data_IF_001298343024
#
_entry.id   IF_001298343024
#
_cell.length_a   1.000
_cell.length_b   1.000
_cell.length_c   1.000
_cell.angle_alpha   90.00
_cell.angle_beta   90.00
_cell.angle_gamma   90.00
#
_symmetry.space_group_name_H-M   'P 1'
#
loop_
_entity.id
_entity.type
_entity.pdbx_description
1 polymer ?
#
# COMPACT_ATOMS: atom_id res chain seq x y z
N UNK A 1 -7.56 3.34 -0.54
CA UNK A 1 -7.92 3.19 0.61
C UNK A 1 -7.21 4.19 1.34
N UNK A 2 -7.39 4.29 2.85
CA UNK A 2 -6.93 5.40 3.65
C UNK A 2 -6.81 5.14 4.87
N UNK A 3 -5.71 4.84 5.77
CA UNK A 3 -5.49 4.41 7.25
C UNK A 3 -5.44 5.51 8.29
N UNK A 4 -5.96 6.57 7.94
CA UNK A 4 -5.35 7.47 8.84
C UNK A 4 -6.95 8.53 9.00
N UNK A 5 -7.93 7.94 8.78
CA UNK A 5 -9.05 8.12 9.14
C UNK A 5 -9.91 7.78 10.59
N UNK A 6 -8.95 7.09 11.08
CA UNK A 6 -9.37 7.15 12.92
C UNK A 6 -10.34 6.38 12.90
N UNK A 7 -10.97 5.67 11.71
CA UNK A 7 -11.71 4.36 11.43
C UNK A 7 -11.22 3.27 11.98
N UNK A 8 -11.95 2.60 12.64
CA UNK A 8 -11.43 1.14 13.22
C UNK A 8 -11.19 -0.06 12.07
N UNK A 9 -11.98 -0.07 10.86
CA UNK A 9 -12.55 -0.74 9.79
C UNK A 9 -11.50 -0.35 8.97
N UNK A 10 -11.13 0.73 8.57
CA UNK A 10 -9.83 1.05 7.79
C UNK A 10 -8.31 1.03 7.69
N UNK A 11 -7.94 0.19 9.50
CA UNK A 11 -6.63 0.43 10.03
C UNK A 11 -5.62 -0.91 9.50
N UNK A 12 -6.98 -2.01 9.09
CA UNK A 12 -5.82 -3.31 8.53
C UNK A 12 -5.91 -2.87 6.77
N UNK A 13 -6.25 -2.47 5.69
CA UNK A 13 -6.25 -1.89 4.60
C UNK A 13 -5.22 -1.99 3.87
N UNK A 14 -3.73 -1.54 5.23
CA UNK A 14 -2.53 -1.36 4.48
C UNK A 14 -1.85 -2.62 4.43
N UNK A 15 -2.36 -3.34 5.54
CA UNK A 15 -1.40 -4.81 5.32
C UNK A 15 -2.63 -5.91 4.61
N UNK A 16 -4.21 -5.77 4.39
CA UNK A 16 -4.63 -6.48 3.14
C UNK A 16 -4.21 -6.38 2.15
N UNK A 17 -3.76 -4.75 1.70
CA UNK A 17 -3.31 -4.61 0.25
C UNK A 17 -2.21 -5.11 0.10
N UNK A 18 -1.02 -5.42 1.10
CA UNK A 18 0.63 -6.11 1.15
C UNK A 18 0.10 -7.80 0.69
N UNK A 19 -0.55 -8.07 1.37
CA UNK A 19 -0.85 -9.60 1.41
C UNK A 19 -1.70 -10.22 0.01
N UNK A 20 -2.68 -8.63 -0.20
CA UNK A 20 -3.23 -9.03 -1.60
C UNK A 20 -2.28 -9.36 -2.77
N UNK A 21 -1.48 -8.10 -2.95
CA UNK A 21 0.19 -7.97 -3.84
C UNK A 21 0.76 -9.37 -4.02
N UNK A 22 1.07 -9.94 -2.31
CA UNK A 22 2.01 -10.85 -2.15
C UNK A 22 1.25 -12.23 -3.14
N UNK A 23 -0.05 -12.48 -2.77
CA UNK A 23 -0.91 -13.98 -2.99
C UNK A 23 -1.15 -13.84 -4.83
N UNK A 24 -1.56 -12.48 -5.16
CA UNK A 24 -1.62 -12.32 -6.50
C UNK A 24 -0.30 -12.83 -7.25
N UNK A 25 0.48 -12.20 -6.36
CA UNK A 25 2.11 -12.78 -7.49
C UNK A 25 2.49 -13.94 -7.41
N UNK A 26 1.75 -14.46 -6.02
CA UNK A 26 2.36 -16.33 -6.34
C UNK A 26 1.03 -16.79 -6.96
N UNK A 27 0.05 -16.25 -6.89
CA UNK A 27 -1.24 -17.29 -7.84
C UNK A 27 -1.01 -16.91 -9.66
N UNK A 28 -0.56 -15.67 -9.64
CA UNK A 28 -0.22 -15.17 -10.98
C UNK A 28 1.18 -14.89 -10.98
N UNK A 29 2.39 -15.12 -11.83
CA UNK A 29 3.41 -14.53 -11.31
C UNK A 29 3.90 -13.58 -12.74
N UNK A 30 2.91 -13.86 -13.87
CA UNK A 30 3.19 -13.18 -14.85
C UNK A 30 3.02 -12.06 -15.18
N UNK A 31 1.61 -11.30 -14.16
CA UNK A 31 0.84 -10.24 -13.97
C UNK A 31 1.77 -9.33 -13.06
N UNK A 32 1.47 -8.08 -14.02
CA UNK A 32 1.92 -6.95 -13.47
C UNK A 32 1.03 -6.25 -12.55
N UNK A 33 1.55 -5.57 -11.04
CA UNK A 33 0.43 -4.76 -10.25
C UNK A 33 0.83 -3.54 -10.05
N UNK A 34 0.24 -3.08 -10.01
CA UNK A 34 0.13 -0.84 -10.16
C UNK A 34 -0.48 -0.30 -8.47
N UNK A 35 0.13 0.02 -7.64
CA UNK A 35 -0.88 0.53 -6.75
C UNK A 35 -0.58 2.28 -6.67
N UNK A 36 -2.26 2.92 -6.77
CA UNK A 36 -1.63 4.35 -6.13
C UNK A 36 -1.47 4.49 -4.71
N UNK A 37 -0.10 4.92 -4.95
CA UNK A 37 0.52 5.15 -3.26
C UNK A 37 -0.38 6.29 -2.59
N UNK A 38 -0.48 7.23 -2.68
CA UNK A 38 -0.37 8.45 -1.95
C UNK A 38 -1.74 8.37 -1.48
N UNK A 39 -2.64 7.24 -1.73
CA UNK A 39 -4.25 7.23 -1.06
C UNK A 39 -3.55 6.94 0.22
N UNK A 40 -2.89 6.47 0.61
CA UNK A 40 -2.50 5.20 2.62
C UNK A 40 -2.80 6.57 3.38
N UNK A 41 -1.84 7.84 2.85
CA UNK A 41 -2.26 8.67 3.78
C UNK A 41 -2.24 10.01 3.80
N UNK A 42 -3.44 9.91 2.86
CA UNK A 42 -4.78 10.99 2.63
C UNK A 42 -5.26 11.42 4.31
N UNK A 43 -5.20 12.89 4.50
CA UNK A 43 -5.64 13.65 5.82
C UNK A 43 -4.65 13.65 6.72
N UNK A 44 -3.02 13.42 6.62
CA UNK A 44 -1.46 13.94 6.65
C UNK A 44 -1.07 14.64 6.37
N UNK A 45 -0.61 15.12 7.27
CA UNK A 45 0.83 16.26 6.74
C UNK A 45 1.63 16.16 5.99
N UNK A 46 2.15 17.13 5.33
CA UNK A 46 3.09 16.57 3.95
C UNK A 46 4.17 16.03 4.58
N UNK A 47 4.97 16.30 6.14
CA UNK A 47 6.04 15.20 6.05
C UNK A 47 5.63 14.00 6.54
N UNK A 48 4.29 13.34 7.54
CA UNK A 48 4.34 12.39 7.29
C UNK A 48 3.45 11.23 6.52
N UNK A 49 3.12 12.26 5.44
CA UNK A 49 2.83 11.62 4.21
C UNK A 49 3.95 10.67 3.45
N UNK A 50 5.11 11.77 3.01
CA UNK A 50 6.22 11.37 2.68
C UNK A 50 7.11 10.30 3.43
N UNK A 51 6.65 10.33 4.78
CA UNK A 51 7.30 9.17 5.36
C UNK A 51 6.43 7.69 5.56
N UNK A 52 5.24 7.94 5.73
CA UNK A 52 3.95 6.74 5.69
C UNK A 52 4.14 6.05 4.03
N UNK A 53 4.26 6.99 3.10
CA UNK A 53 4.37 6.49 1.58
C UNK A 53 5.62 5.74 1.43
N UNK A 54 6.96 6.53 1.70
CA UNK A 54 8.27 5.68 1.37
C UNK A 54 8.02 4.42 2.35
N UNK A 55 7.78 3.99 3.10
CA UNK A 55 7.75 2.92 3.99
C UNK A 55 6.46 1.71 3.84
N UNK A 56 5.33 1.79 3.26
CA UNK A 56 4.59 1.42 2.39
C UNK A 56 5.01 1.28 1.20
N UNK A 57 5.54 1.97 0.50
CA UNK A 57 5.87 1.58 -0.91
C UNK A 57 7.15 0.28 -0.79
N UNK A 58 7.86 0.50 0.46
CA UNK A 58 9.39 -0.78 0.38
C UNK A 58 8.32 -2.18 0.75
N UNK A 59 7.73 -1.54 1.60
CA UNK A 59 6.88 -2.71 2.06
C UNK A 59 6.30 -3.84 1.14
N UNK A 60 5.39 -2.97 -0.16
CA UNK A 60 4.72 -3.16 -1.19
C UNK A 60 5.74 -3.58 -2.36
N UNK A 61 7.19 -3.51 -1.90
CA UNK A 61 8.13 -3.97 -3.52
C UNK A 61 8.10 -4.76 -2.62
N UNK A 62 8.79 -5.07 -1.38
CA UNK A 62 9.17 -5.98 -0.78
C UNK A 62 8.17 -7.52 -1.12
N UNK A 63 6.90 -7.38 -1.49
CA UNK A 63 5.73 -8.39 -1.76
C UNK A 63 5.63 -8.53 -3.12
N UNK A 64 6.74 -7.49 -3.93
CA UNK A 64 6.47 -8.11 -5.65
C UNK A 64 5.44 -6.67 -6.42
N UNK A 65 5.32 -5.92 -6.14
CA UNK A 65 4.43 -4.75 -6.26
C UNK A 65 5.49 -4.19 -8.01
N UNK A 66 4.98 -4.00 -8.51
CA UNK A 66 5.78 -3.85 -9.74
C UNK A 66 5.97 -2.51 -10.32
N UNK A 67 5.07 -1.54 -10.02
CA UNK A 67 4.86 0.20 -10.46
C UNK A 67 3.83 0.52 -9.16
N UNK A 68 4.33 2.05 -9.15
CA UNK A 68 3.35 2.79 -8.07
C UNK A 68 2.87 4.31 -8.61
N UNK A 69 2.01 5.17 -8.30
CA UNK A 69 1.48 6.14 -8.80
C UNK A 69 1.31 6.81 -7.49
#
# INVERSE_FOLDING_TARGET
FTICTGQEESRKDGIATIEAIRELKRRHPQVQTTLGLSNISFGLNPAARILLNSVFLDECVKAGLDSAI
#
